data_IF_682756380319
#
_entry.id   IF_682756380319
#
_cell.length_a   1.000
_cell.length_b   1.000
_cell.length_c   1.000
_cell.angle_alpha   90.00
_cell.angle_beta   90.00
_cell.angle_gamma   90.00
#
_symmetry.space_group_name_H-M   'P 1'
#
loop_
_entity.id
_entity.type
_entity.pdbx_description
1 polymer ?
#
# COMPACT_ATOMS: atom_id res chain seq x y z
N UNK A 1 46.81 -32.85 23.36
CA UNK A 1 46.88 -32.07 21.84
C UNK A 1 46.14 -32.11 21.51
N UNK A 2 44.40 -33.17 20.85
CA UNK A 2 43.77 -33.72 20.07
C UNK A 2 42.24 -32.83 20.45
N UNK A 3 42.47 -32.29 21.32
CA UNK A 3 40.77 -31.83 22.00
C UNK A 3 40.78 -30.58 21.54
N UNK A 4 41.96 -29.70 21.87
CA UNK A 4 41.71 -28.23 21.41
C UNK A 4 41.30 -27.90 19.52
N UNK A 5 41.99 -28.97 19.10
CA UNK A 5 41.19 -28.58 17.46
C UNK A 5 39.80 -29.38 17.48
N UNK A 6 39.36 -29.92 18.14
CA UNK A 6 37.69 -30.27 17.83
C UNK A 6 36.90 -28.93 18.51
N UNK A 7 37.63 -28.38 19.37
CA UNK A 7 36.57 -27.19 20.01
C UNK A 7 36.53 -26.41 18.97
N UNK A 8 37.89 -25.50 18.40
CA UNK A 8 37.71 -24.57 17.06
C UNK A 8 37.02 -24.86 16.13
N UNK A 9 37.61 -26.28 15.48
CA UNK A 9 36.21 -26.73 14.09
C UNK A 9 34.64 -26.53 14.64
N UNK A 10 34.05 -26.63 15.43
CA UNK A 10 32.77 -26.46 15.95
C UNK A 10 32.69 -24.86 16.29
N UNK A 11 33.48 -24.44 16.48
CA UNK A 11 32.74 -22.70 16.73
C UNK A 11 33.13 -22.31 15.00
N UNK A 12 33.92 -22.52 14.25
CA UNK A 12 34.36 -21.83 13.10
C UNK A 12 32.82 -22.06 12.16
N UNK A 13 32.34 -23.30 12.70
CA UNK A 13 31.06 -24.31 11.71
C UNK A 13 29.58 -23.39 12.11
N UNK A 14 29.80 -23.07 14.16
CA UNK A 14 28.79 -22.54 14.23
C UNK A 14 28.45 -21.16 13.64
N UNK A 15 29.49 -20.29 13.84
CA UNK A 15 29.81 -18.27 12.93
C UNK A 15 29.84 -18.56 11.60
N UNK A 16 29.54 -19.64 10.20
CA UNK A 16 29.59 -19.49 9.03
C UNK A 16 27.73 -19.63 9.07
N UNK A 17 27.46 -20.62 9.99
CA UNK A 17 25.95 -20.80 9.83
C UNK A 17 25.22 -20.04 10.30
N UNK A 18 25.44 -18.73 11.00
CA UNK A 18 24.74 -17.25 11.48
C UNK A 18 24.85 -16.26 10.54
N UNK A 19 26.21 -16.51 9.41
CA UNK A 19 26.18 -15.43 8.72
C UNK A 19 25.51 -15.65 7.16
N UNK A 20 24.74 -17.27 6.88
CA UNK A 20 23.84 -17.03 5.71
C UNK A 20 22.55 -17.31 6.15
N UNK A 21 22.05 -17.21 7.40
CA UNK A 21 20.09 -16.84 7.59
C UNK A 21 19.97 -15.29 7.56
N UNK A 22 21.20 -14.21 7.40
CA UNK A 22 20.76 -13.01 7.02
C UNK A 22 21.01 -12.12 6.32
N UNK A 23 21.06 -12.96 5.10
CA UNK A 23 21.21 -12.51 3.51
C UNK A 23 20.25 -12.73 2.18
N UNK A 24 19.28 -13.42 2.86
CA UNK A 24 18.24 -13.89 2.15
C UNK A 24 17.18 -13.45 2.35
N UNK A 25 17.25 -12.22 3.60
CA UNK A 25 16.19 -11.61 3.57
C UNK A 25 16.39 -10.36 2.62
N UNK A 26 15.98 -10.63 1.37
CA UNK A 26 16.19 -9.61 -0.10
C UNK A 26 15.36 -8.13 0.55
N UNK A 27 16.22 -7.53 0.24
CA UNK A 27 15.44 -6.48 0.86
C UNK A 27 14.87 -5.32 -0.20
N UNK A 28 13.52 -5.96 -0.08
CA UNK A 28 12.41 -5.62 -1.01
C UNK A 28 12.16 -3.47 -0.63
N UNK A 29 13.33 -3.06 -0.23
CA UNK A 29 12.82 -1.88 0.11
C UNK A 29 12.93 -0.76 -1.48
N UNK A 30 11.73 -1.04 -1.59
CA UNK A 30 11.64 -0.14 -2.92
C UNK A 30 12.04 1.30 -2.54
N UNK A 31 12.60 1.89 -3.77
CA UNK A 31 13.67 3.09 -3.72
C UNK A 31 12.53 4.27 -3.24
N UNK A 32 13.08 5.07 -2.56
CA UNK A 32 11.81 5.94 -1.79
C UNK A 32 11.13 7.04 -3.12
N UNK A 33 12.36 7.21 -4.37
CA UNK A 33 11.79 7.76 -5.09
C UNK A 33 10.46 7.10 -6.04
N UNK A 34 10.50 5.56 -5.82
CA UNK A 34 9.07 5.16 -6.40
C UNK A 34 8.35 5.17 -5.97
N UNK A 35 8.14 5.11 -4.32
CA UNK A 35 7.22 5.32 -3.50
C UNK A 35 6.56 7.00 -3.76
N UNK A 36 7.23 7.58 -3.58
CA UNK A 36 7.09 9.09 -3.57
C UNK A 36 6.59 9.70 -5.22
N UNK A 37 6.98 9.20 -5.82
CA UNK A 37 6.93 9.56 -7.83
C UNK A 37 5.56 8.46 -7.87
N UNK A 38 5.11 7.36 -7.33
CA UNK A 38 4.11 6.66 -7.87
C UNK A 38 2.75 7.94 -7.41
N UNK A 39 3.14 7.67 -5.79
CA UNK A 39 1.93 8.59 -4.99
C UNK A 39 1.23 9.85 -5.56
N UNK A 40 2.67 10.42 -5.94
CA UNK A 40 2.52 11.96 -6.72
C UNK A 40 1.56 11.94 -7.82
N UNK A 41 2.49 10.61 -8.42
CA UNK A 41 2.05 10.61 -10.76
C UNK A 41 0.46 10.15 -10.18
N UNK A 42 -0.21 9.39 -9.14
CA UNK A 42 -1.68 9.22 -8.87
C UNK A 42 -2.49 10.38 -7.98
N UNK A 43 -1.62 11.17 -7.47
CA UNK A 43 -2.37 12.78 -6.85
C UNK A 43 -2.64 13.33 -8.18
N UNK A 44 -1.60 13.96 -9.03
CA UNK A 44 -1.83 14.24 -9.92
C UNK A 44 -2.88 14.07 -11.00
N UNK A 45 -3.57 12.46 -11.24
CA UNK A 45 -4.33 11.79 -12.21
C UNK A 45 -5.13 12.13 -11.11
N UNK A 46 -5.56 11.96 -9.83
CA UNK A 46 -7.07 11.97 -9.22
C UNK A 46 -7.27 13.79 -9.11
N UNK A 47 -6.62 14.54 -9.81
CA UNK A 47 -6.95 15.39 -9.88
C UNK A 47 -7.89 16.22 -11.00
N UNK A 48 -7.62 15.68 -12.22
CA UNK A 48 -8.56 15.21 -13.24
C UNK A 48 -9.93 15.22 -13.04
N UNK A 49 -10.94 16.02 -13.81
CA UNK A 49 -12.51 15.96 -13.10
C UNK A 49 -13.32 14.68 -13.38
N UNK A 50 -12.16 13.58 -14.09
CA UNK A 50 -13.01 12.13 -14.13
C UNK A 50 -13.50 11.61 -12.81
N UNK A 51 -12.71 11.89 -11.46
CA UNK A 51 -12.84 11.58 -10.58
C UNK A 51 -14.89 12.03 -10.14
N UNK A 52 -14.98 13.23 -10.30
CA UNK A 52 -16.31 13.68 -9.84
C UNK A 52 -17.71 12.35 -10.43
N UNK A 53 -17.43 11.59 -11.02
CA UNK A 53 -18.05 10.68 -11.70
C UNK A 53 -18.13 9.60 -10.40
N UNK A 54 -19.42 9.42 -10.17
CA UNK A 54 -19.69 8.43 -8.62
C UNK A 54 -19.31 6.80 -8.70
N UNK A 55 -18.88 6.54 -10.36
CA UNK A 55 -18.43 5.30 -10.86
C UNK A 55 -17.12 5.51 -10.93
N UNK A 56 -16.05 6.49 -10.45
CA UNK A 56 -15.13 6.32 -10.67
C UNK A 56 -14.18 5.62 -9.89
N UNK A 57 -12.91 5.03 -9.94
CA UNK A 57 -12.13 4.31 -8.84
C UNK A 57 -11.52 5.26 -7.82
N UNK A 58 -11.19 5.06 -6.94
CA UNK A 58 -10.50 6.20 -5.75
C UNK A 58 -8.95 5.52 -6.47
N UNK A 59 -8.08 5.79 -7.30
CA UNK A 59 -6.97 5.26 -7.23
C UNK A 59 -5.92 5.73 -6.59
N UNK A 60 -6.31 7.19 -6.10
CA UNK A 60 -5.33 7.67 -5.18
C UNK A 60 -5.40 6.62 -3.72
N UNK A 61 -6.22 6.72 -3.36
CA UNK A 61 -6.68 5.62 -1.94
C UNK A 61 -5.58 4.25 -2.45
N UNK A 62 -6.00 3.68 -3.40
CA UNK A 62 -5.46 2.12 -3.63
C UNK A 62 -3.90 2.34 -3.25
N UNK A 63 -3.41 3.67 -4.27
CA UNK A 63 -1.59 3.61 -4.47
C UNK A 63 -1.20 3.67 -2.57
N UNK A 64 -1.81 4.64 -1.83
CA UNK A 64 -1.60 4.93 -0.46
C UNK A 64 -1.75 4.08 0.08
N UNK A 65 -3.10 3.42 -0.01
CA UNK A 65 -3.13 2.07 0.77
C UNK A 65 -1.77 0.74 0.43
N UNK A 66 -1.94 0.62 -0.88
CA UNK A 66 -1.13 -0.27 -1.16
C UNK A 66 0.48 -0.03 -0.75
N UNK A 67 0.99 1.43 -0.60
CA UNK A 67 2.61 1.62 0.26
C UNK A 67 2.65 1.32 1.67
N UNK A 68 1.25 1.85 2.35
CA UNK A 68 0.60 1.35 3.48
C UNK A 68 0.60 0.20 4.01
N UNK A 69 0.55 -0.92 3.23
CA UNK A 69 1.02 -2.31 3.80
C UNK A 69 2.43 -2.75 3.19
N UNK A 70 3.25 -2.07 2.30
CA UNK A 70 4.73 -2.52 1.78
C UNK A 70 5.72 -1.27 2.58
N UNK A 71 5.44 -0.29 2.75
CA UNK A 71 6.06 0.55 2.99
C UNK A 71 5.45 1.36 4.26
N UNK A 72 5.11 0.27 5.74
CA UNK A 72 4.43 1.73 6.57
C UNK A 72 5.38 2.37 7.24
N UNK A 73 6.94 2.44 7.33
CA UNK A 73 7.18 3.23 7.64
C UNK A 73 8.02 4.78 7.16
N UNK A 74 7.16 5.02 6.03
CA UNK A 74 7.41 5.86 4.95
C UNK A 74 5.35 6.25 4.89
N UNK A 75 4.81 5.61 4.41
CA UNK A 75 3.29 6.20 3.93
C UNK A 75 2.80 5.19 5.47
N UNK A 76 2.37 6.14 6.28
CA UNK A 76 1.28 5.80 7.17
C UNK A 76 -0.12 6.85 7.30
N UNK A 77 -0.98 6.54 8.38
CA UNK A 77 -2.50 7.52 8.43
C UNK A 77 -1.79 8.92 8.47
N UNK A 78 -0.88 9.16 8.59
CA UNK A 78 -0.18 10.75 8.33
C UNK A 78 -0.24 11.18 6.94
N UNK A 79 0.16 10.21 6.02
CA UNK A 79 0.41 10.56 4.89
C UNK A 79 -1.16 10.72 4.21
N UNK A 80 -1.79 9.47 4.83
CA UNK A 80 -3.54 9.29 4.13
C UNK A 80 -3.96 10.64 4.71
N UNK A 81 -3.49 11.14 5.75
CA UNK A 81 -4.55 12.42 6.39
C UNK A 81 -4.48 13.49 5.04
N UNK A 82 -2.57 13.46 5.11
CA UNK A 82 -2.37 14.83 3.91
C UNK A 82 -2.78 14.80 2.78
N UNK A 83 -3.10 13.60 2.03
CA UNK A 83 -3.51 13.34 0.73
C UNK A 83 -5.18 13.44 0.90
N UNK A 84 -5.53 13.47 1.34
CA UNK A 84 -7.35 13.29 1.68
C UNK A 84 -7.70 14.35 2.11
N UNK A 85 -6.72 15.46 2.81
CA UNK A 85 -7.34 16.72 3.45
C UNK A 85 -7.28 17.19 1.77
N UNK A 86 -5.80 17.05 1.07
CA UNK A 86 -5.80 18.09 -0.34
C UNK A 86 -6.85 17.79 -1.19
N UNK A 87 -7.39 16.29 -0.89
CA UNK A 87 -8.72 16.13 -1.78
C UNK A 87 -9.41 16.51 -1.56
N UNK A 88 -10.05 16.84 -0.38
CA UNK A 88 -11.19 17.16 0.52
C UNK A 88 -11.33 19.00 0.00
N UNK A 89 -10.22 19.62 -0.56
CA UNK A 89 -9.79 21.09 -0.42
C UNK A 89 -10.35 21.32 -2.22
N UNK A 90 -9.74 20.20 -3.19
CA UNK A 90 -10.00 19.81 -4.55
C UNK A 90 -11.25 20.13 -4.66
N UNK A 91 -12.27 18.77 -4.35
CA UNK A 91 -13.09 18.77 -4.56
C UNK A 91 -14.36 19.32 -4.11
N UNK A 92 -13.68 20.34 -2.99
CA UNK A 92 -14.94 21.49 -2.56
C UNK A 92 -15.78 20.73 -2.01
N UNK A 93 -15.52 19.53 -1.20
CA UNK A 93 -16.37 18.97 -0.42
C UNK A 93 -16.65 18.85 0.89
N UNK A 94 -17.07 18.58 1.73
CA UNK A 94 -17.22 18.44 3.09
C UNK A 94 -15.87 17.87 3.62
N UNK A 95 -14.97 19.20 4.47
CA UNK A 95 -13.55 18.75 4.68
C UNK A 95 -13.63 18.06 5.75
N UNK A 96 -12.52 16.57 5.48
CA UNK A 96 -12.19 15.86 6.44
C UNK A 96 -12.99 14.26 6.20
N UNK A 97 -13.69 14.30 4.73
CA UNK A 97 -14.75 13.55 4.43
C UNK A 97 -13.35 12.09 4.10
N UNK A 98 -12.62 12.57 2.93
CA UNK A 98 -11.33 12.18 2.52
C UNK A 98 -10.35 11.47 3.02
N UNK A 99 -10.10 12.61 4.17
CA UNK A 99 -9.10 12.98 5.20
C UNK A 99 -9.87 11.70 6.11
N UNK A 100 -10.10 11.38 6.57
CA UNK A 100 -11.16 10.06 7.50
C UNK A 100 -10.97 9.04 6.99
N UNK A 101 -11.64 9.07 5.49
CA UNK A 101 -11.98 7.77 4.71
C UNK A 101 -9.83 7.16 4.58
N UNK A 102 -9.35 8.01 4.34
CA UNK A 102 -7.90 7.59 4.06
C UNK A 102 -7.10 7.10 4.77
N UNK A 103 -7.10 7.75 6.14
CA UNK A 103 -6.67 7.44 7.09
C UNK A 103 -7.15 5.76 7.82
N UNK A 104 -8.81 5.89 7.83
CA UNK A 104 -9.25 4.54 8.14
C UNK A 104 -8.79 3.46 7.30
N UNK A 105 -8.63 3.58 5.62
CA UNK A 105 -8.01 2.72 4.78
C UNK A 105 -6.52 2.52 5.46
N UNK A 106 -5.69 3.49 5.64
CA UNK A 106 -4.26 3.13 5.85
C UNK A 106 -4.15 2.16 7.18
N UNK A 107 -4.50 2.77 7.96
CA UNK A 107 -5.20 1.79 9.75
C UNK A 107 -5.66 0.55 9.25
N UNK A 108 -6.61 0.26 8.37
CA UNK A 108 -6.56 -1.26 8.22
C UNK A 108 -5.77 -2.00 7.63
N UNK A 109 -5.16 -1.24 6.51
CA UNK A 109 -3.69 -1.70 5.76
C UNK A 109 -2.77 -2.00 6.93
N UNK A 110 -2.27 -1.40 7.71
CA UNK A 110 -0.88 -1.56 8.38
C UNK A 110 -1.59 -2.63 9.94
N UNK A 111 -2.89 -2.91 10.16
CA UNK A 111 -3.27 -4.01 11.37
C UNK A 111 -3.03 -5.03 10.15
N UNK A 112 -3.73 -5.07 8.85
CA UNK A 112 -3.64 -6.26 8.13
C UNK A 112 -2.33 -6.30 7.49
N UNK A 113 -1.40 -5.64 7.82
CA UNK A 113 0.17 -5.57 6.89
C UNK A 113 0.51 -7.41 7.20
N UNK A 114 0.68 -7.78 8.30
CA UNK A 114 1.72 -8.98 8.43
C UNK A 114 0.67 -10.10 7.97
N UNK A 115 -0.22 -10.11 7.78
CA UNK A 115 -1.10 -10.94 6.98
C UNK A 115 -0.76 -11.12 5.61
N UNK A 116 -1.21 -9.96 4.96
CA UNK A 116 -1.15 -9.62 3.98
C UNK A 116 0.08 -10.08 3.04
N UNK A 117 1.70 -9.56 3.74
CA UNK A 117 2.25 -9.87 3.12
C UNK A 117 2.91 -11.36 3.05
N UNK A 118 2.49 -11.99 3.70
CA UNK A 118 2.67 -13.58 3.41
C UNK A 118 1.64 -14.52 2.18
N UNK A 119 0.63 -13.17 1.77
CA UNK A 119 -0.12 -13.66 0.78
C UNK A 119 0.55 -13.65 -0.61
N UNK A 120 -0.25 -14.15 -2.01
CA UNK A 120 -0.04 -13.72 -3.35
C UNK A 120 -0.87 -12.88 -3.28
N UNK A 121 -0.43 -11.64 -4.31
CA UNK A 121 -1.58 -10.32 -4.85
C UNK A 121 -3.13 -10.27 -4.80
N UNK A 122 -3.06 -11.50 -4.99
CA UNK A 122 -4.72 -12.10 -5.46
C UNK A 122 -5.52 -12.46 -4.21
N UNK A 123 -4.54 -12.58 -2.79
CA UNK A 123 -5.31 -13.15 -1.48
C UNK A 123 -5.25 -11.83 -0.88
N UNK A 124 -4.21 -10.83 -1.23
CA UNK A 124 -3.83 -9.95 -0.44
C UNK A 124 -5.77 -8.63 -0.63
N UNK A 125 -5.22 -8.71 -2.59
CA UNK A 125 -6.91 -8.16 -2.69
C UNK A 125 -8.29 -8.83 -2.01
N UNK A 126 -8.57 -9.79 -1.80
CA UNK A 126 -9.78 -10.43 -0.93
C UNK A 126 -9.38 -9.96 0.48
N UNK A 127 -8.09 -9.72 0.76
CA UNK A 127 -8.40 -9.50 2.14
C UNK A 127 -8.44 -7.84 2.55
N UNK A 128 -8.34 -7.44 1.22
CA UNK A 128 -8.07 -5.67 1.51
C UNK A 128 -10.05 -5.46 1.11
N UNK A 129 -10.32 -6.14 0.77
CA UNK A 129 -12.58 -5.46 0.09
C UNK A 129 -12.36 -5.13 1.45
N UNK A 130 -13.07 -5.85 2.87
CA UNK A 130 -13.43 -5.63 4.21
C UNK A 130 -13.11 -4.02 4.50
N UNK A 131 -11.50 -3.60 4.16
CA UNK A 131 -11.07 -2.39 4.74
C UNK A 131 -11.39 -1.21 3.16
N UNK A 132 -11.49 -1.62 1.82
CA UNK A 132 -12.41 -0.90 0.79
C UNK A 132 -13.67 -0.67 1.65
N UNK A 133 -14.40 -1.38 1.78
CA UNK A 133 -15.95 -1.52 1.56
C UNK A 133 -16.05 -0.37 3.09
N UNK A 134 -15.50 -0.61 4.20
CA UNK A 134 -15.77 0.05 5.37
C UNK A 134 -15.47 1.68 5.04
N UNK A 135 -14.06 1.90 4.29
CA UNK A 135 -13.70 3.45 3.74
C UNK A 135 -14.31 4.36 3.01
N UNK A 136 -15.50 3.11 2.06
CA UNK A 136 -16.09 3.60 0.75
C UNK A 136 -17.71 3.86 1.78
N UNK A 137 -17.81 3.40 2.82
CA UNK A 137 -19.19 3.32 3.25
C UNK A 137 -19.14 4.38 4.38
N UNK A 138 -18.01 4.56 5.23
CA UNK A 138 -17.67 6.02 5.65
C UNK A 138 -17.94 7.31 4.93
N UNK A 139 -17.27 7.12 3.63
CA UNK A 139 -17.32 8.36 3.18
C UNK A 139 -18.64 8.69 2.35
N UNK A 140 -19.35 7.93 1.76
CA UNK A 140 -20.67 7.32 1.39
C UNK A 140 -21.50 7.89 2.56
N UNK A 141 -21.91 7.32 3.60
CA UNK A 141 -22.02 8.14 5.03
C UNK A 141 -22.02 9.58 5.73
N UNK A 142 -20.83 9.79 5.88
CA UNK A 142 -20.33 11.50 5.52
C UNK A 142 -21.05 12.33 4.53
N UNK A 143 -20.92 12.07 3.30
CA UNK A 143 -21.36 12.65 2.12
C UNK A 143 -23.17 13.07 2.72
N UNK A 144 -24.08 11.59 2.98
CA UNK A 144 -25.11 11.52 3.15
C UNK A 144 -25.60 12.55 4.03
N UNK A 145 -25.03 12.45 5.31
CA UNK A 145 -25.28 12.86 6.45
C UNK A 145 -24.93 14.96 6.27
N UNK A 146 -24.28 15.14 5.52
CA UNK A 146 -23.27 16.76 5.07
C UNK A 146 -24.59 17.16 4.11
N UNK A 147 -24.71 16.35 2.84
CA UNK A 147 -25.71 16.71 1.91
C UNK A 147 -26.98 16.88 1.93
N UNK A 148 -27.88 15.97 2.85
CA UNK A 148 -29.24 15.47 3.16
C UNK A 148 -29.28 14.37 1.58
N UNK A 149 -28.57 14.14 0.54
CA UNK A 149 -28.84 13.48 -0.43
C UNK A 149 -27.86 12.19 -0.41
N UNK A 150 -28.98 10.77 -0.83
CA UNK A 150 -28.04 9.60 -1.17
C UNK A 150 -27.28 9.88 -2.57
N UNK A 151 -26.10 9.07 -2.77
CA UNK A 151 -25.50 9.46 -3.76
C UNK A 151 -25.78 8.03 -4.64
N UNK A 152 -27.12 7.14 -4.86
CA UNK A 152 -27.66 6.39 -5.53
C UNK A 152 -26.31 5.10 -5.11
N UNK A 153 -26.58 4.02 -5.86
CA UNK A 153 -26.03 2.65 -5.68
C UNK A 153 -24.39 2.58 -7.17
N UNK A 154 -24.05 3.67 -7.37
CA UNK A 154 -23.05 3.64 -8.64
C UNK A 154 -21.71 4.02 -7.73
N UNK A 155 -21.42 4.08 -6.45
CA UNK A 155 -20.72 4.35 -6.04
C UNK A 155 -19.88 2.77 -6.04
N UNK A 156 -20.77 1.57 -5.55
CA UNK A 156 -20.30 0.02 -6.04
C UNK A 156 -19.55 -0.38 -6.95
N UNK A 157 -19.82 0.21 -7.79
CA UNK A 157 -19.04 0.08 -8.82
C UNK A 157 -17.48 0.44 -8.93
N UNK A 158 -17.37 2.34 -8.41
CA UNK A 158 -16.05 2.68 -8.36
C UNK A 158 -15.49 1.42 -7.00
N UNK A 159 -15.67 0.88 -6.15
CA UNK A 159 -15.42 0.39 -5.26
C UNK A 159 -15.29 -0.95 -6.21
N UNK A 160 -15.59 -2.05 -6.79
CA UNK A 160 -15.18 -2.95 -7.50
C UNK A 160 -14.08 -2.82 -8.00
N UNK A 161 -14.39 -1.75 -9.05
CA UNK A 161 -12.94 -1.34 -9.69
C UNK A 161 -11.49 -1.38 -8.87
N UNK A 162 -11.85 -0.14 -8.01
CA UNK A 162 -10.59 -0.19 -7.04
C UNK A 162 -10.35 -1.97 -6.53
N UNK A 163 -11.01 -2.30 -6.09
CA UNK A 163 -10.73 -4.31 -5.64
C UNK A 163 -10.27 -5.09 -6.63
N UNK A 164 -10.51 -4.72 -7.88
CA UNK A 164 -10.05 -5.24 -9.51
C UNK A 164 -8.78 -4.68 -9.91
N UNK A 165 -8.91 -3.52 -9.62
CA UNK A 165 -7.55 -2.74 -10.04
C UNK A 165 -6.28 -2.87 -8.76
N UNK A 166 -6.42 -3.67 -7.19
CA UNK A 166 -5.60 -4.22 -7.02
C UNK A 166 -4.56 -4.39 -7.30
N UNK A 167 -4.55 -5.59 -7.87
CA UNK A 167 -3.78 -6.76 -8.34
C UNK A 167 -2.74 -6.28 -9.63
N UNK A 168 -3.64 -5.12 -10.75
CA UNK A 168 -2.61 -4.82 -12.64
C UNK A 168 -1.38 -3.69 -11.50
N UNK A 169 -2.03 -2.82 -10.48
CA UNK A 169 -1.25 -1.79 -9.83
C UNK A 169 -0.66 -2.24 -8.95
N UNK A 170 -0.79 -3.13 -8.35
CA UNK A 170 0.23 -3.84 -7.43
C UNK A 170 1.24 -4.88 -8.14
N UNK A 171 1.08 -4.83 -9.11
CA UNK A 171 2.26 -5.60 -10.38
C UNK A 171 3.19 -4.47 -10.70
N UNK A 172 2.40 -3.31 -11.16
CA UNK A 172 2.86 -2.74 -11.62
C UNK A 172 4.17 -1.41 -11.04
N UNK A 173 3.52 -1.45 -9.50
CA UNK A 173 4.11 -1.00 -8.69
C UNK A 173 5.41 -1.66 -8.30
N UNK A 174 5.43 -2.76 -8.07
CA UNK A 174 6.63 -3.80 -7.65
C UNK A 174 7.43 -3.66 -9.08
N UNK A 175 7.28 -3.65 -10.24
CA UNK A 175 8.09 -3.97 -11.35
C UNK A 175 9.56 -2.92 -11.50
N UNK A 176 9.54 -1.85 -10.51
CA UNK A 176 10.90 -1.25 -10.72
C UNK A 176 11.46 -1.83 -10.16
N UNK A 177 11.46 -2.52 -8.44
CA UNK A 177 11.90 -3.24 -7.58
C UNK A 177 13.29 -4.27 -8.34
N UNK A 178 12.08 -5.00 -8.92
CA UNK A 178 12.97 -6.15 -9.88
C UNK A 178 13.56 -5.88 -10.50
N UNK A 179 13.64 -5.28 -11.63
CA UNK A 179 14.79 -4.77 -12.31
C UNK A 179 15.96 -4.27 -11.95
N UNK A 180 16.33 -3.52 -10.71
CA UNK A 180 17.33 -3.01 -9.90
C UNK A 180 18.24 -3.99 -9.68
N UNK A 181 17.49 -4.99 -8.88
CA UNK A 181 17.80 -6.09 -8.45
C UNK A 181 18.36 -6.64 -9.36
N UNK A 182 17.82 -7.24 -10.57
CA UNK A 182 18.17 -7.88 -11.54
C UNK A 182 19.74 -7.42 -12.40
N UNK A 183 19.89 -6.44 -12.32
CA UNK A 183 20.83 -5.08 -12.58
C UNK A 183 22.10 -5.78 -11.67
N UNK A 184 22.14 -5.58 -10.60
CA UNK A 184 23.05 -5.68 -9.49
C UNK A 184 23.49 -6.95 -9.06
N UNK A 185 22.68 -7.82 -9.77
CA UNK A 185 23.38 -9.42 -9.87
C UNK A 185 23.99 -9.93 -11.38
N UNK A 186 24.21 -9.35 -11.98
CA UNK A 186 24.41 -9.44 -13.19
C UNK A 186 25.96 -7.96 -13.52
N UNK A 187 26.96 -7.85 -12.80
CA UNK A 187 27.30 -7.04 -12.10
C UNK A 187 28.86 -7.72 -11.66
N UNK A 188 28.44 -9.11 -10.80
CA UNK A 188 29.28 -9.54 -10.25
C UNK A 188 29.36 -10.86 -11.07
#
# INVERSE_FOLDING_TARGET
MRQSRRIESLGSAGLVRTQGMGADEIDLRSDGWVVWGSITAFFLLSLLPWRLMPMAPDLLMLVVVFWAVHEPRRVGMFTGFVLGLLIDVHDAGPLGQYALTYVLACYGAVVLQRRLLRFNLWRQALHMVPVFVLARVVTVALSALVSGTWPGWAWLIGLALVCALWVPIGWLLLLPGNRLASMSASTE
#
